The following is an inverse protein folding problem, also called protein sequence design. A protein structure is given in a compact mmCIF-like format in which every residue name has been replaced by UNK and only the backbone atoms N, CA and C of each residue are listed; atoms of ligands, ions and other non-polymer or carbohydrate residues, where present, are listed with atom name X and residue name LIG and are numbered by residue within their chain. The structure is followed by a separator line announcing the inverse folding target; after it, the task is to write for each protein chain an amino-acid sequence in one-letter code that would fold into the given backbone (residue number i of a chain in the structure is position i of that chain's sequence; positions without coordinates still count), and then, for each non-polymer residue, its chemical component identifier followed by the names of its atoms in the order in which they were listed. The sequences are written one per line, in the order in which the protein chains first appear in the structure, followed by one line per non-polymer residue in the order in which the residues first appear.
data_IF_601420828641
#
_entry.id   IF_601420828641
#
_cell.length_a   1.000
_cell.length_b   1.000
_cell.length_c   1.000
_cell.angle_alpha   90.00
_cell.angle_beta   90.00
_cell.angle_gamma   90.00
#
_symmetry.space_group_name_H-M   'P 1'
#
loop_
_entity.id
_entity.type
_entity.pdbx_description
1 polymer ?
#
# COMPACT_ATOMS: atom_id res chain seq x y z
N UNK A 1 -2.98 -22.00 -5.05
CA UNK A 1 -4.64 -22.74 -4.58
C UNK A 1 -5.54 -22.15 -6.46
N UNK A 2 -5.71 -23.75 -6.99
CA UNK A 2 -6.17 -23.37 -8.06
C UNK A 2 -8.09 -23.36 -7.87
N UNK A 3 -8.52 -22.70 -7.42
CA UNK A 3 -9.83 -22.87 -7.44
C UNK A 3 -10.76 -22.13 -8.98
N UNK A 4 -11.47 -22.65 -9.31
CA UNK A 4 -11.98 -21.71 -10.29
C UNK A 4 -13.37 -20.97 -10.13
N UNK A 5 -13.46 -20.55 -8.73
CA UNK A 5 -14.29 -19.80 -7.65
C UNK A 5 -13.15 -18.40 -7.70
N UNK A 6 -14.12 -17.27 -7.43
CA UNK A 6 -13.50 -16.14 -7.08
C UNK A 6 -13.70 -16.50 -5.45
N UNK A 7 -12.59 -15.67 -4.66
CA UNK A 7 -13.16 -16.06 -2.80
C UNK A 7 -11.86 -14.50 -2.78
N UNK A 8 -12.26 -14.41 -1.17
CA UNK A 8 -11.96 -13.29 -0.15
C UNK A 8 -11.23 -13.69 0.85
N UNK A 9 -10.02 -13.23 0.66
CA UNK A 9 -8.96 -14.10 1.63
C UNK A 9 -8.66 -12.88 2.68
N UNK A 10 -8.59 -13.00 4.09
CA UNK A 10 -8.12 -11.41 4.80
C UNK A 10 -7.65 -12.15 5.61
N UNK A 11 -6.47 -11.35 6.54
CA UNK A 11 -5.66 -11.59 7.11
C UNK A 11 -4.72 -12.84 6.26
N UNK A 12 -4.49 -13.07 5.49
CA UNK A 12 -3.61 -13.98 4.93
C UNK A 12 -2.03 -13.69 5.39
N UNK A 13 -1.37 -14.69 6.62
CA UNK A 13 0.41 -14.56 6.92
C UNK A 13 0.55 -15.41 5.06
N UNK A 14 1.63 -13.78 5.07
CA UNK A 14 2.28 -13.60 3.19
C UNK A 14 3.99 -14.34 3.83
N UNK A 15 4.86 -15.10 3.38
CA UNK A 15 6.18 -15.30 3.68
C UNK A 15 6.65 -15.77 2.80
N UNK A 16 7.93 -14.67 2.32
CA UNK A 16 8.63 -14.83 0.95
C UNK A 16 10.01 -14.55 1.07
N UNK A 17 10.83 -15.50 0.77
CA UNK A 17 12.36 -15.08 0.61
C UNK A 17 12.58 -13.94 -0.69
N UNK A 18 13.02 -12.82 -0.36
CA UNK A 18 13.56 -12.17 -1.72
C UNK A 18 14.88 -11.46 -1.13
N UNK A 19 15.88 -11.94 -2.21
CA UNK A 19 17.29 -10.92 -2.07
C UNK A 19 17.87 -11.94 -0.84
N UNK A 20 17.80 -13.00 -0.31
CA UNK A 20 18.53 -13.14 1.29
C UNK A 20 17.76 -12.82 2.14
N UNK A 21 16.54 -12.09 2.17
CA UNK A 21 15.91 -11.19 3.41
C UNK A 21 14.56 -12.05 2.99
N UNK A 22 13.82 -12.60 4.19
CA UNK A 22 12.62 -13.04 4.49
C UNK A 22 11.34 -11.53 4.40
N UNK A 23 10.18 -11.21 3.89
CA UNK A 23 9.76 -10.76 3.57
C UNK A 23 8.33 -11.47 4.36
N UNK A 24 8.03 -10.57 4.67
CA UNK A 24 6.62 -11.31 6.13
C UNK A 24 5.29 -9.96 6.08
N UNK A 25 4.23 -10.60 6.22
CA UNK A 25 3.28 -9.19 6.42
C UNK A 25 1.68 -10.03 6.32
N UNK A 26 0.86 -9.24 6.79
CA UNK A 26 -0.84 -9.67 6.56
C UNK A 26 -1.33 -8.60 6.07
N UNK A 27 -1.91 -8.59 4.77
CA UNK A 27 -2.81 -7.89 4.46
C UNK A 27 -4.07 -7.64 4.51
N UNK A 28 -4.79 -6.78 4.50
CA UNK A 28 -6.12 -6.68 5.20
C UNK A 28 -7.02 -7.66 4.66
N UNK A 29 -7.32 -7.76 3.22
CA UNK A 29 -8.17 -8.81 2.85
C UNK A 29 -7.10 -8.57 1.27
N UNK A 30 -7.69 -9.59 0.34
CA UNK A 30 -6.78 -10.02 -0.95
C UNK A 30 -7.91 -10.80 -1.74
N UNK A 31 -8.61 -10.16 -2.83
CA UNK A 31 -9.64 -10.98 -4.24
C UNK A 31 -8.86 -11.65 -5.08
N UNK A 32 -9.00 -12.77 -4.98
CA UNK A 32 -8.75 -13.89 -6.00
C UNK A 32 -9.65 -14.08 -6.82
N UNK A 33 -9.51 -14.24 -8.13
CA UNK A 33 -10.42 -14.65 -9.62
C UNK A 33 -9.44 -15.80 -9.93
N UNK A 34 -10.48 -17.23 -10.34
CA UNK A 34 -9.51 -18.05 -11.11
C UNK A 34 -8.28 -18.34 -10.28
N UNK A 35 -8.18 -18.72 -8.95
CA UNK A 35 -6.67 -18.96 -8.47
C UNK A 35 -5.49 -18.01 -8.58
N UNK A 36 -6.02 -16.74 -9.51
CA UNK A 36 -4.80 -15.45 -9.47
C UNK A 36 -5.25 -14.45 -8.41
N UNK A 37 -4.19 -13.69 -8.09
CA UNK A 37 -4.47 -12.56 -7.16
C UNK A 37 -4.64 -11.32 -8.14
N UNK A 38 -6.23 -10.38 -8.01
CA UNK A 38 -6.51 -9.60 -8.70
C UNK A 38 -6.16 -8.27 -7.79
N UNK A 39 -6.84 -8.45 -6.99
CA UNK A 39 -6.58 -6.95 -5.40
C UNK A 39 -6.28 -7.06 -4.53
N UNK A 40 -5.19 -6.32 -3.68
CA UNK A 40 -4.83 -5.94 -2.58
C UNK A 40 -6.12 -4.68 -1.97
N UNK A 41 -6.17 -5.13 -0.35
CA UNK A 41 -6.83 -3.96 0.41
C UNK A 41 -6.14 -3.96 1.32
N UNK A 42 -6.37 -2.77 1.50
CA UNK A 42 -5.27 -1.93 2.51
C UNK A 42 -6.29 -0.63 3.22
N UNK A 43 -6.66 -1.18 4.62
CA UNK A 43 -7.58 -0.05 5.11
C UNK A 43 -6.59 1.16 6.00
N UNK A 44 -7.09 2.44 5.91
CA UNK A 44 -5.95 3.23 6.60
C UNK A 44 -7.71 4.01 7.53
N UNK A 45 -7.20 3.73 8.77
CA UNK A 45 -8.19 4.79 9.34
C UNK A 45 -7.49 6.16 9.93
N UNK A 46 -7.92 7.44 9.02
CA UNK A 46 -7.33 8.36 9.20
C UNK A 46 -7.98 9.67 9.27
N UNK A 47 -7.62 10.85 9.90
CA UNK A 47 -8.14 12.01 9.69
C UNK A 47 -8.57 12.82 8.54
N UNK A 48 -7.03 12.22 7.67
CA UNK A 48 -6.43 12.87 6.20
C UNK A 48 -7.33 11.90 5.48
N UNK A 49 -7.65 12.46 4.50
CA UNK A 49 -8.59 11.56 2.97
C UNK A 49 -7.37 11.37 2.18
N UNK A 50 -6.07 11.57 2.18
CA UNK A 50 -5.17 11.25 0.98
C UNK A 50 -4.41 9.87 1.51
N UNK A 51 -4.15 9.04 0.33
CA UNK A 51 -3.33 8.15 0.94
C UNK A 51 -1.65 8.54 1.16
N UNK A 52 -0.34 7.92 1.25
CA UNK A 52 0.74 8.18 1.58
C UNK A 52 1.78 7.13 1.14
N UNK A 53 2.50 7.69 0.76
CA UNK A 53 3.76 7.23 -0.06
C UNK A 53 3.92 5.84 0.60
N UNK A 54 4.19 5.81 1.74
CA UNK A 54 4.22 4.79 2.49
C UNK A 54 3.37 3.85 2.77
N UNK A 55 1.87 3.31 2.46
CA UNK A 55 1.18 2.78 2.65
C UNK A 55 0.88 1.89 0.69
N UNK A 56 1.29 2.98 -0.36
CA UNK A 56 1.63 1.94 -1.18
C UNK A 56 2.77 1.13 -1.37
N UNK A 57 4.29 1.79 -0.64
CA UNK A 57 5.11 1.02 -0.63
C UNK A 57 4.49 -0.91 0.37
N UNK A 58 4.04 -0.49 1.68
CA UNK A 58 3.36 -1.86 1.95
C UNK A 58 2.34 -3.03 1.47
N UNK A 59 1.35 -2.40 0.39
CA UNK A 59 0.36 -3.17 -0.66
C UNK A 59 1.54 -3.59 -1.50
N UNK A 60 2.70 -2.70 -2.48
CA UNK A 60 3.72 -3.05 -3.10
C UNK A 60 4.12 -4.18 -2.78
N UNK A 61 4.68 -4.45 -1.79
CA UNK A 61 5.44 -5.30 -0.96
C UNK A 61 4.67 -6.67 -0.44
N UNK A 62 3.41 -6.65 -0.52
CA UNK A 62 2.55 -7.71 -0.63
C UNK A 62 2.10 -8.11 -1.48
N UNK A 63 2.19 -7.42 -2.73
CA UNK A 63 2.31 -8.03 -4.15
C UNK A 63 3.90 -8.80 -4.64
N UNK A 64 4.95 -7.98 -4.23
CA UNK A 64 6.06 -8.65 -4.38
C UNK A 64 6.40 -9.95 -3.80
N UNK A 65 5.38 -10.12 -2.68
CA UNK A 65 5.85 -11.29 -1.80
C UNK A 65 4.65 -12.40 -2.46
N UNK A 66 3.56 -12.50 -2.98
CA UNK A 66 2.46 -13.02 -3.98
C UNK A 66 3.81 -13.51 -5.07
N UNK A 67 4.55 -12.21 -5.77
CA UNK A 67 5.25 -13.05 -7.11
C UNK A 67 5.96 -13.45 -6.27
N UNK A 68 6.69 -13.40 -5.15
CA UNK A 68 8.04 -14.51 -5.12
C UNK A 68 7.30 -15.92 -4.85
N UNK A 69 6.07 -15.96 -4.34
CA UNK A 69 5.23 -17.23 -4.00
C UNK A 69 4.72 -18.06 -5.12
N UNK A 70 4.81 -17.81 -6.62
CA UNK A 70 4.83 -18.08 -8.04
C UNK A 70 3.61 -17.41 -8.19
N UNK A 71 2.70 -16.72 -7.57
CA UNK A 71 1.44 -16.50 -8.31
C UNK A 71 1.91 -15.32 -9.20
N UNK A 72 0.60 -15.66 -10.45
CA UNK A 72 0.76 -14.68 -11.70
C UNK A 72 0.10 -13.38 -10.96
N UNK A 73 1.03 -11.94 -11.28
CA UNK A 73 0.68 -10.85 -10.53
C UNK A 73 0.73 -9.62 -12.01
N UNK A 74 0.25 -9.95 -12.80
CA UNK A 74 0.32 -9.13 -14.02
C UNK A 74 -0.69 -8.25 -14.10
N UNK A 75 -1.91 -9.12 -13.64
CA UNK A 75 -3.26 -8.16 -13.96
C UNK A 75 -3.42 -7.94 -12.14
N UNK A 76 -2.54 -7.85 -11.51
CA UNK A 76 -2.54 -7.39 -9.69
C UNK A 76 -2.64 -5.62 -9.83
N UNK A 77 -3.85 -5.32 -9.05
CA UNK A 77 -4.23 -4.37 -8.62
C UNK A 77 -4.51 -4.38 -6.72
N UNK A 78 -3.90 -2.80 -6.03
CA UNK A 78 -4.24 -2.75 -4.83
C UNK A 78 -4.77 -1.64 -4.58
N UNK A 79 -5.53 -1.51 -3.94
CA UNK A 79 -6.19 -0.60 -3.19
C UNK A 79 -5.97 -0.04 -1.96
N UNK A 80 -6.05 1.30 -1.56
CA UNK A 80 -5.86 2.31 -0.79
C UNK A 80 -6.92 2.56 -0.37
N UNK A 81 -7.30 1.80 1.09
CA UNK A 81 -9.11 2.68 1.30
C UNK A 81 -8.87 3.46 2.40
N UNK A 82 -8.65 4.75 2.69
CA UNK A 82 -8.91 5.48 3.83
C UNK A 82 -10.27 5.90 4.19
N UNK A 83 -10.60 5.42 5.76
CA UNK A 83 -11.69 5.61 6.74
C UNK A 83 -11.66 6.58 6.92
N UNK A 84 -12.43 7.11 7.96
CA UNK A 84 -12.77 7.84 8.96
C UNK A 84 -12.83 6.85 9.95
N UNK A 85 -12.30 7.71 11.40
CA UNK A 85 -12.03 7.10 12.67
C UNK A 85 -13.42 6.32 13.22
N UNK A 86 -14.58 6.87 13.14
CA UNK A 86 -16.14 6.48 13.36
C UNK A 86 -16.41 5.00 12.84
N UNK A 87 -15.40 4.96 11.88
CA UNK A 87 -15.83 3.03 11.38
C UNK A 87 -15.36 1.94 11.53
N UNK A 88 -14.23 2.35 12.66
CA UNK A 88 -13.19 1.15 13.21
C UNK A 88 -14.44 -0.06 13.60
N UNK A 89 -15.64 0.16 13.85
CA UNK A 89 -16.22 -1.18 14.56
C UNK A 89 -16.82 -1.60 13.35
N UNK A 90 -16.86 -1.33 12.59
CA UNK A 90 -17.85 -1.55 11.24
C UNK A 90 -17.79 -2.70 10.43
N UNK A 91 -17.48 -3.76 10.59
CA UNK A 91 -16.59 -4.77 9.92
C UNK A 91 -17.28 -5.52 8.70
N UNK A 92 -19.10 -5.35 9.01
CA UNK A 92 -19.45 -5.75 7.96
C UNK A 92 -19.67 -5.14 6.87
N UNK A 93 -19.35 -3.56 7.50
CA UNK A 93 -19.64 -2.62 6.39
C UNK A 93 -18.16 -2.70 5.72
N UNK A 94 -17.31 -2.64 6.02
CA UNK A 94 -15.87 -3.25 5.10
C UNK A 94 -16.09 -4.25 4.48
N UNK A 95 -16.52 -5.45 4.23
CA UNK A 95 -16.94 -6.26 3.31
C UNK A 95 -17.43 -5.99 2.62
N UNK A 96 -18.70 -5.44 2.83
CA UNK A 96 -19.66 -4.75 1.43
C UNK A 96 -18.92 -3.91 0.57
N UNK A 97 -18.44 -2.46 1.54
CA UNK A 97 -17.63 -1.83 0.67
C UNK A 97 -16.32 -2.67 -0.46
N UNK A 98 -15.73 -3.25 -0.26
CA UNK A 98 -14.76 -4.03 -0.94
C UNK A 98 -15.25 -4.86 -1.73
N UNK A 99 -16.71 -5.45 -1.90
CA UNK A 99 -17.56 -5.69 -2.97
C UNK A 99 -18.19 -4.35 -3.75
N UNK A 100 -18.50 -3.82 -2.88
CA UNK A 100 -18.68 -2.49 -4.30
C UNK A 100 -17.76 -1.93 -4.99
N UNK A 101 -16.74 -1.50 -4.24
CA UNK A 101 -15.10 -1.26 -4.58
C UNK A 101 -14.62 -1.75 -5.74
N UNK A 102 -15.03 -3.17 -5.78
CA UNK A 102 -14.38 -4.46 -7.03
C UNK A 102 -15.81 -4.53 -8.30
N UNK A 103 -17.11 -4.03 -7.82
CA UNK A 103 -18.41 -3.56 -8.62
C UNK A 103 -17.88 -2.86 -9.49
N UNK A 104 -17.91 -1.53 -9.10
CA UNK A 104 -17.10 -0.34 -9.68
C UNK A 104 -15.68 -0.63 -10.42
N UNK A 105 -14.71 -1.43 -10.05
CA UNK A 105 -13.28 -1.67 -10.61
C UNK A 105 -13.65 -2.34 -11.82
N UNK A 106 -14.69 -3.33 -12.25
CA UNK A 106 -15.34 -4.18 -13.53
C UNK A 106 -16.20 -2.80 -14.37
N UNK A 107 -17.39 -2.66 -13.44
CA UNK A 107 -18.34 -1.74 -14.13
C UNK A 107 -17.44 -0.41 -14.87
N UNK A 108 -17.00 -0.08 -14.17
CA UNK A 108 -16.16 1.50 -14.96
C UNK A 108 -14.69 1.37 -15.92
N UNK A 109 -14.38 -0.30 -15.87
CA UNK A 109 -13.26 -0.46 -16.30
C UNK A 109 -12.05 -0.24 -15.98
N UNK A 110 -12.27 0.05 -14.57
CA UNK A 110 -10.97 0.58 -13.97
C UNK A 110 -9.56 0.38 -14.21
N UNK A 111 -9.94 -1.47 -14.37
CA UNK A 111 -8.66 -2.56 -14.85
C UNK A 111 -7.94 -2.07 -16.06
N UNK A 112 -8.52 -0.93 -16.84
CA UNK A 112 -7.62 -0.29 -18.20
C UNK A 112 -6.86 1.05 -17.57
N UNK A 113 -6.85 1.17 -16.65
CA UNK A 113 -6.37 2.73 -16.24
C UNK A 113 -5.04 2.02 -15.09
N UNK A 114 -4.21 2.77 -15.32
CA UNK A 114 -2.87 2.34 -14.20
C UNK A 114 -3.08 2.50 -12.77
N UNK A 115 -4.28 4.05 -12.53
CA UNK A 115 -4.49 4.45 -11.78
C UNK A 115 -5.95 5.07 -11.49
N UNK A 116 -6.53 4.47 -10.26
CA UNK A 116 -8.25 5.50 -10.32
C UNK A 116 -8.40 5.88 -8.81
N UNK A 117 -9.55 7.07 -8.72
CA UNK A 117 -9.59 6.64 -6.96
C UNK A 117 -11.50 6.99 -7.22
N UNK A 118 -11.71 6.31 -6.46
CA UNK A 118 -13.10 6.25 -5.71
C UNK A 118 -13.23 6.78 -4.45
N UNK A 119 -14.87 7.33 -4.60
CA UNK A 119 -15.61 8.22 -3.68
C UNK A 119 -16.51 7.43 -2.75
N UNK A 120 -16.91 6.93 -1.69
CA UNK A 120 -18.13 6.53 -0.84
C UNK A 120 -18.23 7.38 0.16
N UNK A 121 -18.52 8.37 0.21
CA UNK A 121 -19.04 9.71 1.02
C UNK A 121 -17.85 9.98 1.32
N UNK A 122 -17.51 10.14 2.89
CA UNK A 122 -16.03 10.14 3.51
C UNK A 122 -15.11 8.91 3.32
N UNK A 123 -15.07 7.95 2.38
CA UNK A 123 -14.28 6.94 2.16
C UNK A 123 -13.57 7.45 1.06
N UNK A 124 -12.19 7.72 0.81
CA UNK A 124 -11.29 7.50 -0.42
C UNK A 124 -11.15 6.31 -0.68
N UNK A 125 -10.80 5.72 -2.13
CA UNK A 125 -10.20 4.41 -2.22
C UNK A 125 -9.33 4.86 -3.61
N UNK A 126 -7.79 4.66 -3.38
CA UNK A 126 -6.90 4.71 -4.26
C UNK A 126 -6.86 3.81 -4.75
N UNK A 127 -6.90 3.12 -6.07
CA UNK A 127 -6.53 1.84 -7.01
C UNK A 127 -5.56 2.40 -7.44
N UNK A 128 -4.93 0.81 -7.68
CA UNK A 128 -3.25 1.47 -8.57
C UNK A 128 -3.15 0.13 -9.05
N UNK A 129 -2.75 0.06 -10.38
CA UNK A 129 -2.14 -1.41 -10.96
C UNK A 129 -0.50 -1.71 -10.32
N UNK A 130 -0.59 -2.98 -9.58
CA UNK A 130 0.81 -3.64 -9.38
C UNK A 130 1.96 -3.62 -10.96
N UNK A 131 3.01 -2.98 -10.28
CA UNK A 131 4.33 -3.07 -10.88
C UNK A 131 5.34 -3.39 -9.94
N UNK A 132 5.50 -4.75 -10.58
CA UNK A 132 6.90 -5.91 -9.95
C UNK A 132 8.21 -4.73 -9.93
N UNK A 133 8.40 -4.46 -11.45
CA UNK A 133 10.22 -3.63 -10.97
C UNK A 133 9.54 -2.38 -10.04
N UNK A 134 8.66 -1.41 -10.67
CA UNK A 134 8.58 -0.38 -9.59
C UNK A 134 8.60 -0.82 -8.13
N UNK A 135 7.87 -1.58 -7.87
CA UNK A 135 7.62 -2.09 -6.23
C UNK A 135 9.39 -2.76 -5.63
N UNK A 136 9.86 -3.58 -6.38
CA UNK A 136 10.93 -3.97 -6.27
C UNK A 136 12.17 -2.82 -6.22
N UNK A 137 12.04 -1.77 -6.92
CA UNK A 137 12.97 -0.64 -7.06
C UNK A 137 12.80 0.20 -5.89
N UNK A 138 11.53 0.49 -5.09
CA UNK A 138 11.34 1.21 -4.16
C UNK A 138 11.63 -0.03 -2.73
N UNK A 139 11.46 -0.95 -2.84
CA UNK A 139 11.89 -2.20 -1.96
C UNK A 139 13.36 -2.03 -1.22
N UNK A 140 13.79 -2.31 -2.45
CA UNK A 140 15.46 -2.67 -2.44
C UNK A 140 16.24 -0.83 -2.20
N UNK A 141 15.64 0.02 -2.34
CA UNK A 141 16.24 1.31 -2.28
C UNK A 141 15.59 1.48 -0.28
N UNK A 142 14.73 1.11 0.01
CA UNK A 142 14.06 0.41 1.51
C UNK A 142 15.08 0.02 2.25
N UNK A 143 15.38 -1.24 1.75
CA UNK A 143 16.64 -2.22 2.25
C UNK A 143 17.85 -1.94 2.49
N UNK A 144 18.08 -0.91 1.09
CA UNK A 144 19.92 -0.07 1.51
C UNK A 144 19.94 0.70 2.49
N UNK A 145 18.62 1.03 3.17
CA UNK A 145 18.85 1.86 4.29
C UNK A 145 19.09 1.25 5.48
N UNK A 146 18.21 0.18 5.77
CA UNK A 146 18.16 -0.89 7.08
C UNK A 146 19.45 -1.31 6.86
N UNK A 147 19.94 -2.42 5.87
CA UNK A 147 21.58 -2.71 5.62
C UNK A 147 22.95 -1.82 5.22
N UNK A 148 22.40 -0.59 5.85
CA UNK A 148 23.32 0.76 5.82
C UNK A 148 24.03 0.33 4.56
N UNK A 149 23.78 0.07 3.78
CA UNK A 149 24.52 0.49 2.13
C UNK A 149 23.99 1.89 1.65
N UNK A 150 23.36 3.05 2.53
CA UNK A 150 22.82 4.19 2.16
C UNK A 150 22.45 4.79 3.25
N UNK A 151 22.63 6.34 3.25
CA UNK A 151 22.46 6.82 4.53
C UNK A 151 20.43 7.15 4.43
N UNK A 152 20.03 7.86 5.38
CA UNK A 152 18.72 8.27 5.35
C UNK A 152 18.18 9.32 4.45
N UNK A 153 17.31 9.53 3.97
CA UNK A 153 16.95 10.49 2.76
C UNK A 153 16.23 12.07 3.92
N UNK A 154 16.72 12.97 3.61
CA UNK A 154 16.58 14.03 3.94
C UNK A 154 14.45 14.14 3.33
N UNK A 155 13.77 14.24 4.71
CA UNK A 155 12.59 15.11 4.37
C UNK A 155 12.68 16.34 4.34
N UNK A 156 11.71 16.83 3.30
CA UNK A 156 11.52 17.84 3.08
C UNK A 156 9.96 18.66 4.02
N UNK A 157 9.75 17.84 4.67
CA UNK A 157 8.18 18.14 5.21
C UNK A 157 8.69 18.68 6.37
N UNK A 158 8.59 20.00 6.84
CA UNK A 158 8.53 20.98 8.16
C UNK A 158 8.12 20.16 9.60
N UNK A 159 7.11 19.55 9.39
CA UNK A 159 6.22 19.13 10.84
C UNK A 159 6.97 17.56 11.23
N UNK A 160 7.48 17.02 9.86
CA UNK A 160 8.33 16.18 10.30
C UNK A 160 9.42 16.30 10.84
N UNK A 161 10.29 17.30 10.32
CA UNK A 161 11.77 17.80 10.81
C UNK A 161 11.24 18.31 12.30
N UNK A 162 10.27 19.00 12.52
CA UNK A 162 10.02 19.56 14.15
C UNK A 162 9.74 18.54 15.27
N UNK A 163 9.26 17.07 14.46
CA UNK A 163 8.95 16.20 15.47
C UNK A 163 10.09 15.12 15.23
N UNK A 164 11.67 15.18 14.82
CA UNK A 164 12.19 14.25 14.58
C UNK A 164 13.22 14.50 16.14
N UNK A 165 13.44 13.47 16.44
CA UNK A 165 14.47 12.70 17.62
C UNK A 165 16.11 13.78 17.36
N UNK A 166 16.35 14.01 15.89
CA UNK A 166 17.30 13.77 15.94
C UNK A 166 18.01 15.76 15.13
N UNK A 167 16.79 16.59 15.59
CA UNK A 167 16.87 17.69 14.97
C UNK A 167 17.63 18.64 15.37
N UNK A 168 18.75 18.27 16.50
CA UNK A 168 19.77 19.33 16.65
C UNK A 168 21.10 18.85 16.43
N UNK A 169 21.20 17.67 15.68
CA UNK A 169 22.06 17.13 14.83
C UNK A 169 22.07 17.10 13.12
N UNK A 170 20.62 16.89 12.98
CA UNK A 170 20.55 17.66 11.69
C UNK A 170 20.69 18.54 10.69
N UNK A 171 22.10 18.44 10.08
CA UNK A 171 22.43 19.58 8.94
C UNK A 171 21.27 20.27 8.23
N UNK A 172 20.41 19.20 7.96
CA UNK A 172 19.09 20.09 6.88
C UNK A 172 17.82 20.91 7.73
N UNK A 173 18.12 21.00 8.78
CA UNK A 173 17.08 21.58 9.66
C UNK A 173 16.93 23.42 9.72
N UNK A 174 18.75 23.50 9.59
CA UNK A 174 18.84 24.98 9.27
C UNK A 174 18.61 25.59 8.44
N UNK A 175 18.47 24.59 6.95
CA UNK A 175 17.93 25.35 5.80
C UNK A 175 16.91 25.94 5.82
N UNK A 176 15.87 24.76 5.85
CA UNK A 176 14.20 24.75 5.97
C UNK A 176 14.03 26.11 7.06
N UNK A 177 14.56 26.79 8.34
CA UNK A 177 14.65 27.52 8.92
C UNK A 177 14.84 28.40 8.57
N UNK A 178 15.80 28.85 7.36
CA UNK A 178 16.45 30.04 6.91
C UNK A 178 15.62 30.82 5.74
N UNK A 179 14.91 29.80 4.68
CA UNK A 179 14.58 30.48 3.46
C UNK A 179 12.81 30.92 3.93
N UNK A 180 12.41 31.22 5.10
CA UNK A 180 11.28 31.84 5.40
C UNK A 180 11.29 32.93 6.15
N UNK A 181 12.43 33.54 6.76
CA UNK A 181 12.86 34.72 7.49
C UNK A 181 12.88 36.01 6.31
#
# INVERSE_FOLDING_TARGET
IYTTESCWVSELLLIANYKNLFLAGKPDTIFFANGTPVMIFEFKFSKYSSSFPSHHIQAETYGIILNELGFDTSSLFYAIVILPFNMVSEIEKLKALTREIMLNFWTEKLYEKESSTLVFGEVNVFIQKFNIREGKEKLDKTFGFWKREREALPVDNQNKCLSCEFQKKCPFYKKISKDFQ
#
